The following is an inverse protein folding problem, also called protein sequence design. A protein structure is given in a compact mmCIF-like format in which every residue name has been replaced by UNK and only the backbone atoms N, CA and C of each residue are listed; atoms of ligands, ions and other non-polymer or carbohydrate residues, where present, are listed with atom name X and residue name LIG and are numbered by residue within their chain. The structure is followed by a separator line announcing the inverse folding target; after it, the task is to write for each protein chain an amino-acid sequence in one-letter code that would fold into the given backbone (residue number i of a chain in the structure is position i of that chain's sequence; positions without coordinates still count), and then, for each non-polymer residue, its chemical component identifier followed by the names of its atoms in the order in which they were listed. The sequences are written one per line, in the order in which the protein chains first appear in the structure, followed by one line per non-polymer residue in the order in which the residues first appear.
data_IF_835626569943
#
_entry.id   IF_835626569943
#
_cell.length_a   1.000
_cell.length_b   1.000
_cell.length_c   1.000
_cell.angle_alpha   90.00
_cell.angle_beta   90.00
_cell.angle_gamma   90.00
#
_symmetry.space_group_name_H-M   'P 1'
#
loop_
_entity.id
_entity.type
_entity.pdbx_description
1 polymer ?
#
# COMPACT_ATOMS: atom_id res chain seq x y z
N UNK A 1 15.89 -8.54 -2.33
CA UNK A 1 15.11 -7.15 -2.31
C UNK A 1 15.31 -6.77 -3.68
N UNK A 2 14.18 -5.59 -3.85
CA UNK A 2 14.19 -4.89 -4.76
C UNK A 2 14.36 -3.50 -4.62
N UNK A 3 15.39 -2.89 -4.72
CA UNK A 3 15.64 -1.38 -4.69
C UNK A 3 15.13 -0.39 -6.16
N UNK A 4 14.15 0.35 -5.40
CA UNK A 4 13.72 1.30 -6.48
C UNK A 4 14.45 2.34 -6.76
N UNK A 5 15.62 2.68 -5.74
CA UNK A 5 16.62 3.88 -5.83
C UNK A 5 17.60 3.58 -6.69
N UNK A 6 17.74 2.68 -7.14
CA UNK A 6 19.10 2.71 -8.15
C UNK A 6 20.42 2.31 -7.69
N UNK A 7 20.82 2.55 -6.51
CA UNK A 7 22.06 2.85 -5.83
C UNK A 7 23.08 1.16 -5.73
N UNK A 8 23.43 0.65 -7.28
CA UNK A 8 24.43 -0.23 -7.47
C UNK A 8 25.38 -0.62 -5.95
N UNK A 9 26.02 -0.30 -5.61
CA UNK A 9 26.84 0.17 -4.60
C UNK A 9 26.38 -0.69 -3.05
N UNK A 10 25.27 -0.59 -3.24
CA UNK A 10 24.40 -1.51 -2.10
C UNK A 10 24.30 -2.95 -2.18
N UNK A 11 24.16 -3.00 -3.73
CA UNK A 11 24.13 -4.70 -3.51
C UNK A 11 25.27 -5.28 -3.74
N UNK A 12 26.64 -5.15 -3.39
CA UNK A 12 27.49 -5.76 -3.36
C UNK A 12 27.64 -5.85 -1.65
N UNK A 13 27.32 -4.56 -0.94
CA UNK A 13 27.52 -4.84 0.45
C UNK A 13 26.54 -6.10 0.87
N UNK A 14 25.36 -6.05 0.28
CA UNK A 14 23.95 -6.90 1.30
C UNK A 14 24.46 -8.23 0.56
N UNK A 15 24.62 -8.58 -0.36
CA UNK A 15 24.95 -10.13 -1.57
C UNK A 15 26.12 -10.91 -0.67
N UNK A 16 27.77 -9.72 -0.09
CA UNK A 16 28.44 -10.17 0.68
C UNK A 16 28.46 -10.64 2.00
N UNK A 17 26.90 -9.80 2.27
CA UNK A 17 26.87 -10.09 3.79
C UNK A 17 26.06 -11.17 4.68
N UNK A 18 24.97 -11.18 2.68
CA UNK A 18 23.78 -12.21 3.34
C UNK A 18 23.60 -13.42 2.58
N UNK A 19 24.01 -14.35 2.51
CA UNK A 19 24.59 -15.83 1.88
C UNK A 19 23.19 -16.00 0.74
N UNK A 20 22.02 -16.19 1.43
CA UNK A 20 20.89 -16.31 1.04
C UNK A 20 19.93 -15.07 0.04
N UNK A 21 20.90 -14.35 0.03
CA UNK A 21 20.22 -12.54 -0.44
C UNK A 21 20.76 -11.97 -1.87
N UNK A 22 19.51 -12.14 -2.68
CA UNK A 22 19.55 -12.02 -4.06
C UNK A 22 18.86 -10.18 -3.99
N UNK A 23 19.78 -9.50 -4.48
CA UNK A 23 19.42 -7.64 -4.86
C UNK A 23 19.57 -7.67 -6.10
N UNK A 24 18.15 -6.62 -6.18
CA UNK A 24 17.86 -6.05 -7.96
C UNK A 24 17.61 -4.52 -7.90
N UNK A 25 18.63 -3.76 -9.08
CA UNK A 25 18.59 -2.73 -8.95
C UNK A 25 17.81 -2.67 -9.74
N UNK A 26 16.54 -1.85 -10.14
CA UNK A 26 15.41 -1.57 -10.93
C UNK A 26 16.10 -0.65 -12.04
N UNK A 27 17.24 0.27 -11.49
CA UNK A 27 17.31 1.09 -12.81
C UNK A 27 16.58 2.60 -12.90
N UNK A 28 15.13 2.60 -12.20
CA UNK A 28 14.34 3.48 -12.64
C UNK A 28 13.25 3.55 -11.18
N UNK A 29 12.56 4.87 -10.42
CA UNK A 29 12.03 4.40 -9.53
C UNK A 29 10.48 4.07 -9.88
N UNK A 30 10.45 2.13 -9.93
CA UNK A 30 9.05 1.27 -10.24
C UNK A 30 7.47 2.23 -9.71
N UNK A 31 7.69 2.21 -8.47
CA UNK A 31 6.73 2.47 -7.42
C UNK A 31 6.66 1.18 -7.03
N UNK A 32 5.24 0.83 -6.17
CA UNK A 32 5.13 -0.25 -5.17
C UNK A 32 4.53 -1.49 -5.88
N UNK A 33 3.65 -1.33 -7.17
CA UNK A 33 2.86 -2.11 -7.66
C UNK A 33 3.76 -2.80 -8.60
N UNK A 34 4.48 -2.21 -9.45
CA UNK A 34 5.56 -2.75 -9.99
C UNK A 34 7.01 -3.34 -9.72
N UNK A 35 7.12 -2.84 -8.16
CA UNK A 35 8.32 -3.60 -7.63
C UNK A 35 7.67 -5.17 -7.46
N UNK A 36 6.03 -5.09 -6.66
CA UNK A 36 5.88 -6.28 -6.27
C UNK A 36 5.60 -7.44 -7.31
N UNK A 37 4.82 -6.85 -8.15
CA UNK A 37 4.64 -7.65 -10.17
C UNK A 37 6.20 -8.25 -10.36
N UNK A 38 7.47 -7.54 -10.20
CA UNK A 38 8.68 -7.80 -10.55
C UNK A 38 9.26 -9.05 -9.40
N UNK A 39 8.85 -8.73 -8.06
CA UNK A 39 9.13 -10.05 -6.88
C UNK A 39 8.17 -10.90 -7.13
N UNK A 40 7.33 -11.04 -7.70
CA UNK A 40 6.09 -12.03 -7.77
C UNK A 40 6.65 -13.20 -8.77
N UNK A 41 7.43 -12.62 -10.14
CA UNK A 41 8.14 -13.09 -11.21
C UNK A 41 9.09 -13.80 -10.91
N UNK A 42 10.22 -12.70 -9.88
CA UNK A 42 11.50 -13.83 -10.09
C UNK A 42 11.21 -15.27 -8.70
N UNK A 43 10.41 -14.94 -7.69
CA UNK A 43 10.59 -15.74 -6.48
C UNK A 43 9.66 -16.88 -7.18
N UNK A 44 10.28 -18.04 -6.67
CA UNK A 44 9.90 -19.58 -7.09
C UNK A 44 8.76 -20.41 -6.11
N UNK A 45 8.86 -19.47 -5.13
CA UNK A 45 8.42 -20.14 -3.80
C UNK A 45 6.40 -19.81 -3.77
N UNK A 46 5.78 -20.62 -3.30
CA UNK A 46 4.13 -20.38 -3.92
C UNK A 46 3.86 -19.51 -2.69
N UNK A 47 4.83 -19.22 -1.61
CA UNK A 47 4.36 -18.65 -0.72
C UNK A 47 5.46 -17.08 -0.71
N UNK A 48 4.84 -15.72 -0.62
CA UNK A 48 5.82 -14.69 -1.00
C UNK A 48 5.07 -13.76 0.27
N UNK A 49 6.34 -13.51 1.11
CA UNK A 49 6.24 -12.36 2.31
C UNK A 49 6.98 -10.95 1.47
N UNK A 50 5.62 -10.23 1.42
CA UNK A 50 6.19 -8.76 0.86
C UNK A 50 6.56 -7.61 2.11
N UNK A 51 7.14 -6.56 2.21
CA UNK A 51 7.54 -6.24 3.43
C UNK A 51 7.94 -4.75 2.98
N UNK A 52 8.28 -3.84 3.46
CA UNK A 52 8.34 -2.73 3.65
C UNK A 52 9.32 -2.29 3.85
N UNK A 53 10.73 -1.11 3.86
CA UNK A 53 12.22 -0.78 4.41
C UNK A 53 11.92 -0.37 6.07
N UNK A 54 10.74 0.32 6.22
CA UNK A 54 10.51 0.70 7.76
C UNK A 54 9.76 -0.51 8.95
N UNK A 55 9.36 -1.51 8.31
CA UNK A 55 9.51 -2.03 8.83
C UNK A 55 9.99 -3.69 10.05
N UNK A 56 9.78 -3.55 11.10
CA UNK A 56 10.73 -4.61 12.12
C UNK A 56 10.13 -5.55 12.53
N UNK A 57 10.33 -7.16 11.65
CA UNK A 57 9.44 -8.16 11.55
C UNK A 57 10.05 -8.79 13.40
N UNK A 58 8.80 -8.78 13.88
CA UNK A 58 8.79 -9.56 15.84
C UNK A 58 8.79 -10.95 15.38
N UNK A 59 10.05 -11.51 16.34
CA UNK A 59 9.98 -13.09 16.41
C UNK A 59 8.92 -13.27 16.43
N UNK A 60 8.94 -15.12 15.93
CA UNK A 60 7.92 -16.08 15.48
C UNK A 60 7.13 -15.05 14.52
N UNK A 61 6.92 -13.71 13.75
CA UNK A 61 5.80 -13.55 13.06
C UNK A 61 5.75 -14.27 11.76
N UNK A 62 6.87 -14.80 11.08
CA UNK A 62 6.69 -14.99 10.09
C UNK A 62 6.23 -17.11 10.45
N UNK A 63 7.12 -17.35 11.14
CA UNK A 63 6.44 -18.84 11.59
C UNK A 63 4.51 -18.86 12.05
N UNK A 64 4.24 -18.23 12.40
CA UNK A 64 2.99 -17.98 12.36
C UNK A 64 2.13 -17.60 11.38
N UNK A 65 2.31 -17.13 11.14
CA UNK A 65 1.56 -16.28 9.48
C UNK A 65 1.80 -17.77 9.06
N UNK A 66 2.87 -19.11 8.73
CA UNK A 66 2.91 -19.69 8.04
C UNK A 66 2.21 -21.49 9.01
N UNK A 67 1.96 -20.70 10.05
CA UNK A 67 1.22 -22.15 11.06
C UNK A 67 -0.02 -21.83 10.41
N UNK A 68 -0.60 -20.54 10.22
CA UNK A 68 -2.40 -20.05 10.07
C UNK A 68 -2.58 -20.49 8.68
N UNK A 69 -2.19 -20.41 7.85
CA UNK A 69 -2.00 -21.45 6.63
C UNK A 69 -3.32 -22.55 6.79
N UNK A 70 -3.01 -23.32 7.02
CA UNK A 70 -4.15 -24.69 7.35
C UNK A 70 -5.65 -24.55 7.96
N UNK A 71 -5.49 -23.12 9.03
CA UNK A 71 -6.59 -22.47 9.05
C UNK A 71 -7.75 -22.09 8.73
N UNK A 72 -7.00 -21.59 7.31
CA UNK A 72 -7.48 -20.50 6.61
C UNK A 72 -7.15 -21.02 4.76
N UNK A 73 -7.93 -22.32 4.66
CA UNK A 73 -8.26 -22.80 3.28
C UNK A 73 -8.30 -21.89 2.10
N UNK A 74 -9.32 -20.86 2.12
CA UNK A 74 -9.77 -19.65 1.03
C UNK A 74 -8.85 -18.20 1.36
N UNK A 75 -8.08 -18.44 2.02
CA UNK A 75 -6.64 -17.12 2.38
C UNK A 75 -6.47 -16.85 1.03
N UNK A 76 -6.12 -15.63 0.55
CA UNK A 76 -5.17 -15.11 -0.31
C UNK A 76 -3.93 -14.37 0.10
N UNK A 77 -4.51 -13.81 1.29
CA UNK A 77 -3.08 -12.52 1.58
C UNK A 77 -3.25 -12.82 3.53
N UNK A 78 -2.70 -13.30 4.69
CA UNK A 78 -2.09 -13.53 5.75
C UNK A 78 -1.40 -12.18 5.96
N UNK A 79 -1.79 -10.94 6.60
CA UNK A 79 -1.19 -10.00 7.06
C UNK A 79 -0.97 -10.16 8.98
N UNK A 80 0.31 -9.73 9.16
CA UNK A 80 0.26 -9.29 10.90
C UNK A 80 -0.16 -8.40 11.29
N UNK A 81 -0.25 -8.49 12.83
CA UNK A 81 -0.96 -7.06 13.63
C UNK A 81 0.21 -6.64 13.53
N UNK A 82 -0.12 -5.29 13.43
CA UNK A 82 0.97 -4.19 13.05
C UNK A 82 0.85 -3.13 14.34
N UNK A 83 2.00 -2.93 14.63
CA UNK A 83 2.37 -1.99 16.05
C UNK A 83 3.06 -0.72 15.34
N UNK A 84 3.15 0.68 15.96
CA UNK A 84 4.05 1.48 15.66
C UNK A 84 3.96 2.18 17.91
N UNK A 85 5.16 2.29 17.59
CA UNK A 85 5.91 2.61 19.04
C UNK A 85 5.30 2.10 20.22
N UNK A 86 4.82 0.66 19.82
CA UNK A 86 4.36 -0.20 20.80
C UNK A 86 3.00 -0.38 21.14
N UNK A 87 2.54 0.32 20.13
CA UNK A 87 1.01 0.94 20.20
C UNK A 87 0.39 -0.04 19.01
N UNK A 88 -1.08 -0.45 19.25
CA UNK A 88 -1.72 -1.55 18.12
C UNK A 88 -1.95 0.01 17.23
N UNK A 89 -1.69 -0.31 15.77
CA UNK A 89 -2.12 0.39 14.72
C UNK A 89 -2.76 -0.17 13.64
N UNK A 90 -3.96 0.41 13.64
CA UNK A 90 -5.27 -0.29 12.95
C UNK A 90 -4.75 0.52 11.72
N UNK A 91 -4.09 -0.45 10.53
CA UNK A 91 -3.52 -0.59 8.98
C UNK A 91 -4.19 -1.46 8.21
N UNK A 92 -5.03 -0.64 7.54
CA UNK A 92 -5.64 -1.69 6.22
C UNK A 92 -6.97 -2.35 7.09
N UNK A 93 -7.37 -2.33 7.70
CA UNK A 93 -8.98 -2.73 8.26
C UNK A 93 -9.76 -2.42 7.44
N UNK A 94 -9.77 -1.45 6.74
CA UNK A 94 -10.35 -0.92 5.23
C UNK A 94 -12.01 -1.25 4.91
N UNK A 95 -13.10 -1.09 5.26
CA UNK A 95 -14.43 -0.92 4.07
C UNK A 95 -13.25 -0.19 2.85
N UNK A 96 -12.90 -1.39 2.00
CA UNK A 96 -13.07 -0.88 0.40
C UNK A 96 -14.22 -0.93 -0.01
N UNK A 97 -14.53 0.29 -0.12
CA UNK A 97 -16.17 0.37 -0.90
C UNK A 97 -17.50 0.05 -0.51
N UNK A 98 -18.59 0.60 -0.10
CA UNK A 98 -19.99 -0.38 0.05
C UNK A 98 -19.88 -0.99 -1.47
N UNK A 99 -19.24 -1.83 -1.56
CA UNK A 99 -20.20 -3.01 -2.92
C UNK A 99 -21.22 -3.98 -2.00
N UNK A 100 -22.36 -3.69 -1.96
CA UNK A 100 -23.56 -4.60 -2.12
C UNK A 100 -23.13 -6.39 -2.27
N UNK A 101 -21.75 -6.42 -2.10
CA UNK A 101 -21.35 -7.63 -2.60
C UNK A 101 -21.15 -8.57 -1.04
N UNK A 102 -22.65 -9.74 -0.91
CA UNK A 102 -22.77 -10.26 0.03
C UNK A 102 -21.32 -11.45 0.84
N UNK A 103 -20.00 -11.18 -0.23
CA UNK A 103 -18.81 -12.19 -0.28
C UNK A 103 -18.16 -11.14 0.92
N UNK A 104 -18.23 -10.21 1.69
CA UNK A 104 -17.86 -8.73 2.21
C UNK A 104 -18.06 -8.81 3.28
N UNK A 105 -19.42 -9.73 3.89
CA UNK A 105 -20.31 -9.90 5.00
C UNK A 105 -19.61 -10.09 6.32
N UNK A 106 -18.40 -10.62 6.02
CA UNK A 106 -17.73 -11.54 7.37
C UNK A 106 -16.56 -10.33 7.79
N UNK A 107 -16.37 -9.45 7.28
CA UNK A 107 -15.30 -8.71 7.89
C UNK A 107 -15.47 -7.85 9.44
N UNK A 108 -15.01 -7.96 10.34
CA UNK A 108 -14.89 -7.41 11.19
C UNK A 108 -14.53 -5.84 11.35
N UNK A 109 -16.18 -5.11 11.51
CA UNK A 109 -15.49 -3.47 11.42
C UNK A 109 -15.20 -3.03 12.89
N UNK A 110 -13.84 -2.56 12.45
CA UNK A 110 -13.21 -1.78 13.42
C UNK A 110 -13.12 -0.43 13.18
N UNK A 111 -13.53 0.57 13.74
CA UNK A 111 -14.14 2.51 13.43
C UNK A 111 -12.01 2.59 13.02
N UNK A 112 -12.22 2.69 11.50
CA UNK A 112 -10.95 2.91 10.92
C UNK A 112 -10.18 4.07 11.26
N UNK A 113 -10.16 4.98 12.76
CA UNK A 113 -9.55 6.02 12.90
C UNK A 113 -8.78 6.55 14.45
N UNK A 114 -9.00 4.95 14.99
CA UNK A 114 -8.50 4.73 16.54
C UNK A 114 -7.00 3.94 16.55
N UNK A 115 -6.51 4.32 16.95
CA UNK A 115 -5.57 4.04 17.59
C UNK A 115 -5.77 3.06 18.88
N UNK A 116 -5.94 2.06 19.02
CA UNK A 116 -6.51 1.12 19.96
C UNK A 116 -5.13 0.66 20.54
N UNK A 117 -5.29 0.69 21.98
CA UNK A 117 -4.18 0.31 23.20
C UNK A 117 -3.77 -1.11 23.00
N UNK A 118 -5.03 -2.16 22.74
CA UNK A 118 -4.91 -3.61 22.53
C UNK A 118 -5.13 -3.66 21.36
N UNK A 119 -4.54 -5.24 20.72
CA UNK A 119 -4.83 -5.48 19.08
C UNK A 119 -6.39 -6.31 19.35
N UNK A 120 -7.28 -7.41 18.79
CA UNK A 120 -8.04 -7.67 18.88
C UNK A 120 -7.90 -9.18 19.30
N UNK A 121 -8.46 -9.94 20.06
CA UNK A 121 -8.24 -11.30 20.96
C UNK A 121 -8.14 -12.85 19.60
N UNK A 122 -8.14 -12.28 18.68
CA UNK A 122 -7.88 -13.18 17.58
C UNK A 122 -8.01 -12.84 16.41
N UNK A 123 -7.97 -13.74 15.38
CA UNK A 123 -7.59 -13.39 14.03
C UNK A 123 -8.90 -13.08 13.39
N UNK A 124 -8.44 -12.31 12.55
CA UNK A 124 -9.68 -11.02 11.77
C UNK A 124 -9.57 -11.28 10.00
N UNK A 125 -11.19 -11.42 9.61
CA UNK A 125 -11.55 -11.77 8.24
C UNK A 125 -11.60 -9.94 7.69
N UNK A 126 -10.73 -9.64 7.21
CA UNK A 126 -11.09 -7.97 6.42
C UNK A 126 -10.75 -7.78 5.71
N UNK A 127 -11.59 -6.42 4.42
CA UNK A 127 -11.31 -6.33 3.70
C UNK A 127 -10.33 -5.97 2.52
N UNK A 128 -9.48 -5.48 3.50
CA UNK A 128 -8.45 -5.65 2.97
C UNK A 128 -6.87 -4.71 3.94
N UNK A 129 -5.62 -4.76 3.32
CA UNK A 129 -4.77 -4.94 4.19
C UNK A 129 -3.43 -3.93 3.37
N UNK A 130 -2.87 -2.78 4.27
CA UNK A 130 -2.46 -2.47 3.62
C UNK A 130 -0.99 -3.32 3.53
N UNK A 131 0.07 -3.15 2.26
CA UNK A 131 1.59 -3.11 1.57
C UNK A 131 2.88 -3.62 2.72
N UNK A 132 2.55 -3.10 3.64
CA UNK A 132 3.07 -2.82 4.70
C UNK A 132 4.10 -4.09 5.06
N UNK A 133 3.20 -4.89 5.38
CA UNK A 133 3.51 -6.49 5.76
C UNK A 133 2.13 -7.70 4.99
N UNK A 134 3.37 -8.93 4.07
CA UNK A 134 2.00 -9.59 3.78
C UNK A 134 2.04 -11.00 3.09
N UNK A 135 2.05 -12.01 3.93
CA UNK A 135 1.90 -13.44 3.14
C UNK A 135 1.24 -13.30 2.21
N UNK A 136 1.60 -13.73 1.63
CA UNK A 136 0.82 -14.08 -0.39
C UNK A 136 1.09 -14.89 -0.93
N UNK A 137 -0.54 -15.95 -1.40
CA UNK A 137 -0.01 -17.36 -1.76
C UNK A 137 0.00 -16.55 -3.53
N UNK A 138 0.67 -17.08 -4.12
CA UNK A 138 0.91 -16.08 -5.52
C UNK A 138 0.27 -16.77 -6.52
N UNK A 139 -0.02 -18.54 -6.19
CA UNK A 139 -1.22 -19.16 -7.34
C UNK A 139 -2.13 -18.04 -7.47
N UNK A 140 -2.89 -17.65 -6.42
CA UNK A 140 -4.49 -16.99 -6.25
C UNK A 140 -4.07 -15.28 -7.01
N UNK A 141 -2.69 -15.12 -6.76
CA UNK A 141 -2.55 -13.92 -7.21
C UNK A 141 -2.49 -13.94 -9.01
N UNK A 142 -2.12 -14.76 -9.66
CA UNK A 142 -2.08 -15.24 -10.80
C UNK A 142 -3.25 -15.40 -11.54
N UNK A 143 -4.40 -15.72 -10.80
CA UNK A 143 -5.59 -15.63 -10.98
C UNK A 143 -6.34 -14.41 -11.59
N UNK A 144 -5.47 -13.07 -10.96
CA UNK A 144 -5.85 -11.74 -11.11
C UNK A 144 -5.19 -10.90 -11.67
N UNK A 145 -4.26 -11.55 -12.79
CA UNK A 145 -3.72 -10.86 -13.74
C UNK A 145 -2.44 -9.74 -12.75
N UNK A 146 -2.00 -10.22 -11.45
CA UNK A 146 -1.13 -9.69 -10.38
C UNK A 146 -1.88 -8.48 -10.10
N UNK A 147 -0.43 -7.53 -9.57
CA UNK A 147 -0.49 -6.18 -8.88
C UNK A 147 -1.54 -5.23 -10.74
N UNK A 148 -2.10 -4.71 -10.21
CA UNK A 148 -1.87 -3.03 -11.62
C UNK A 148 -1.04 -2.33 -11.57
N UNK A 149 -0.25 -2.83 -12.58
CA UNK A 149 1.11 -1.64 -13.02
C UNK A 149 0.57 -0.60 -13.51
N UNK A 150 -0.49 0.43 -13.30
CA UNK A 150 -0.92 1.45 -13.86
C UNK A 150 -0.91 2.46 -12.73
N UNK A 151 -1.14 1.60 -11.42
CA UNK A 151 -0.98 2.33 -10.35
C UNK A 151 0.14 2.66 -10.01
N UNK A 152 0.99 3.87 -9.18
CA UNK A 152 2.51 3.91 -9.15
C UNK A 152 2.48 3.59 -7.75
N UNK A 153 1.71 4.17 -7.02
CA UNK A 153 1.34 4.34 -5.28
C UNK A 153 0.17 4.34 -4.77
N UNK A 154 -0.47 3.96 -3.32
CA UNK A 154 -1.67 4.17 -2.91
C UNK A 154 -2.61 3.32 -3.85
N UNK A 155 -3.23 3.04 -2.99
CA UNK A 155 -4.64 2.20 -3.17
C UNK A 155 -4.56 0.44 -4.26
N UNK A 156 -2.68 0.31 -4.08
CA UNK A 156 -2.44 -0.64 -5.09
C UNK A 156 -3.02 -2.28 -4.48
N UNK A 157 -2.65 -1.71 -2.39
CA UNK A 157 -3.08 -2.72 -1.96
C UNK A 157 -4.45 -3.28 -1.64
N UNK A 158 -5.11 -2.29 -1.76
CA UNK A 158 -6.70 -2.02 -1.67
C UNK A 158 -7.48 -2.83 -2.64
N UNK A 159 -6.96 -2.90 -4.39
CA UNK A 159 -7.04 -2.19 -5.71
C UNK A 159 -6.84 -4.73 -5.50
N UNK A 160 -5.60 -5.10 -4.74
CA UNK A 160 -5.32 -6.50 -5.22
C UNK A 160 -6.48 -6.86 -4.20
N UNK A 161 -6.30 -6.71 -2.68
CA UNK A 161 -7.24 -7.41 -1.88
C UNK A 161 -8.75 -7.92 -1.90
N UNK A 162 -9.51 -6.49 -3.10
CA UNK A 162 -11.05 -6.07 -3.57
C UNK A 162 -11.01 -7.28 -5.01
N UNK A 163 -9.83 -7.27 -5.81
CA UNK A 163 -9.81 -8.16 -6.86
C UNK A 163 -9.75 -9.74 -6.27
N UNK A 164 -9.35 -10.24 -4.80
CA UNK A 164 -8.88 -11.22 -4.85
C UNK A 164 -10.40 -11.59 -3.57
N UNK A 165 -10.82 -10.83 -3.43
CA UNK A 165 -12.20 -10.97 -3.06
C UNK A 165 -13.49 -11.53 -3.58
N UNK A 166 -13.08 -10.82 -4.47
CA UNK A 166 -14.47 -11.00 -6.11
C UNK A 166 -13.80 -12.36 -6.71
N UNK A 167 -12.88 -12.89 -6.42
CA UNK A 167 -12.71 -13.97 -6.59
C UNK A 167 -13.08 -15.26 -5.60
N UNK A 168 -13.43 -15.06 -4.43
CA UNK A 168 -13.76 -15.38 -3.35
C UNK A 168 -12.57 -15.68 -2.23
N UNK A 169 -11.82 -15.25 -2.75
CA UNK A 169 -10.68 -15.76 -1.64
C UNK A 169 -10.36 -14.58 -0.19
N UNK A 170 -10.18 -15.12 0.94
CA UNK A 170 -10.31 -14.12 1.94
C UNK A 170 -8.78 -13.63 2.27
N UNK A 171 -8.61 -12.68 3.06
CA UNK A 171 -7.39 -11.62 3.61
C UNK A 171 -8.07 -11.50 5.20
N UNK A 172 -6.78 -12.29 5.71
CA UNK A 172 -7.08 -12.49 7.09
C UNK A 172 -5.65 -12.32 7.59
N UNK A 173 -5.91 -11.08 8.88
CA UNK A 173 -5.19 -10.62 9.85
C UNK A 173 -4.82 -11.69 11.11
N UNK A 174 -3.65 -12.24 10.76
CA UNK A 174 -3.16 -13.03 12.19
C UNK A 174 -2.79 -12.01 13.31
N UNK A 175 -3.52 -12.86 14.91
CA UNK A 175 -3.23 -11.79 16.08
C UNK A 175 -1.88 -12.17 16.53
N UNK A 176 -1.49 -13.48 15.99
CA UNK A 176 -0.01 -13.38 16.80
C UNK A 176 1.10 -13.79 16.07
N UNK A 177 0.70 -12.82 14.44
CA UNK A 177 1.80 -12.78 13.78
C UNK A 177 2.58 -11.00 14.19
N UNK A 178 3.05 -10.63 14.23
CA UNK A 178 3.64 -8.96 14.86
C UNK A 178 4.80 -8.79 13.86
N UNK A 179 4.45 -7.24 13.78
CA UNK A 179 5.79 -6.30 12.97
C UNK A 179 5.73 -5.36 14.08
N UNK A 180 6.57 -4.51 14.22
CA UNK A 180 6.84 -2.65 14.18
C UNK A 180 6.42 -2.09 13.17
N UNK A 181 5.74 -0.98 12.72
CA UNK A 181 5.77 -0.25 10.94
C UNK A 181 6.29 1.53 11.66
N UNK A 182 7.64 2.04 11.32
CA UNK A 182 7.68 2.91 11.55
C UNK A 182 7.84 4.00 10.10
N UNK A 183 6.43 4.44 10.23
CA UNK A 183 6.20 5.21 8.90
C UNK A 183 6.86 6.66 8.53
N UNK A 184 7.21 6.54 7.44
CA UNK A 184 7.84 7.80 6.75
C UNK A 184 9.38 7.51 7.31
N UNK A 185 10.27 6.76 7.48
CA UNK A 185 11.79 6.34 8.27
C UNK A 185 12.56 6.03 7.19
N UNK A 186 11.38 5.86 5.62
CA UNK A 186 12.23 5.17 4.96
C UNK A 186 13.03 5.91 3.62
N UNK A 187 12.61 7.19 4.50
CA UNK A 187 13.52 8.44 3.12
C UNK A 187 14.02 9.78 4.49
N UNK A 188 15.21 10.52 3.89
CA UNK A 188 15.76 11.13 4.66
C UNK A 188 14.88 12.65 4.54
N UNK A 189 15.06 13.38 5.50
CA UNK A 189 14.72 14.50 6.19
C UNK A 189 14.55 15.93 4.83
N UNK A 190 15.25 15.64 4.08
CA UNK A 190 16.26 16.80 3.58
C UNK A 190 14.62 16.87 1.91
N UNK A 191 14.34 15.53 1.65
CA UNK A 191 13.19 15.37 0.37
C UNK A 191 12.01 15.62 0.93
N UNK A 192 11.80 15.80 2.41
CA UNK A 192 10.53 15.66 2.91
C UNK A 192 9.23 16.77 2.26
N UNK A 193 9.86 17.81 1.69
CA UNK A 193 8.71 18.41 0.58
C UNK A 193 8.53 17.99 -0.43
N UNK A 194 9.44 17.59 -0.76
CA UNK A 194 9.29 16.83 -2.33
C UNK A 194 8.33 15.42 -2.56
N UNK A 195 9.09 14.65 -1.11
CA UNK A 195 7.88 13.09 -1.11
C UNK A 195 6.38 13.74 -0.48
N UNK A 196 6.27 14.72 0.22
CA UNK A 196 4.69 15.34 0.51
C UNK A 196 4.31 15.77 -0.34
N UNK A 197 4.80 16.11 -1.37
CA UNK A 197 3.88 16.67 -2.81
C UNK A 197 3.70 15.30 -3.71
N UNK A 198 4.82 14.55 -3.72
CA UNK A 198 4.66 13.17 -4.82
C UNK A 198 3.47 12.47 -3.77
N UNK A 199 3.66 11.97 -2.25
CA UNK A 199 2.55 11.44 -1.92
C UNK A 199 1.08 11.69 -1.97
N UNK A 200 0.44 13.33 -2.07
CA UNK A 200 0.04 13.98 -2.17
C UNK A 200 -0.66 14.00 -3.91
N UNK A 201 0.29 13.83 -4.65
CA UNK A 201 0.35 13.53 -6.30
C UNK A 201 -0.79 12.63 -6.75
N UNK A 202 0.08 11.15 -6.12
CA UNK A 202 0.17 10.16 -6.39
C UNK A 202 -1.67 9.78 -5.58
N UNK A 203 -1.62 9.91 -4.71
CA UNK A 203 -2.82 9.91 -3.65
C UNK A 203 -4.24 9.89 -4.12
N UNK A 204 -4.13 11.55 -4.88
CA UNK A 204 -5.29 11.80 -5.25
C UNK A 204 -5.41 11.44 -7.14
N UNK A 205 -4.58 10.82 -7.89
CA UNK A 205 -3.93 10.05 -8.82
C UNK A 205 -5.22 8.81 -8.70
N UNK A 206 -4.57 7.98 -7.82
CA UNK A 206 -4.75 6.36 -7.70
C UNK A 206 -6.25 6.47 -7.19
N UNK A 207 -6.60 7.58 -6.18
CA UNK A 207 -7.60 7.76 -5.68
C UNK A 207 -9.27 7.71 -6.68
N UNK A 208 -9.18 8.71 -7.92
CA UNK A 208 -10.08 8.49 -8.94
C UNK A 208 -9.68 7.31 -9.83
N UNK A 209 -8.54 6.86 -10.13
CA UNK A 209 -8.56 5.55 -10.91
C UNK A 209 -9.50 4.84 -10.30
N UNK A 210 -8.91 3.91 -8.85
CA UNK A 210 -9.56 3.50 -8.02
C UNK A 210 -11.04 3.26 -7.93
N UNK A 211 -11.43 4.33 -7.66
CA UNK A 211 -13.59 4.84 -7.55
C UNK A 211 -13.43 4.51 -9.11
N UNK A 212 -13.00 4.54 -10.28
CA UNK A 212 -13.09 4.83 -11.63
C UNK A 212 -13.00 2.88 -11.98
N UNK A 213 -12.32 2.39 -11.73
CA UNK A 213 -12.15 0.96 -11.51
C UNK A 213 -13.78 0.21 -11.00
N UNK A 214 -13.31 0.45 -9.51
CA UNK A 214 -14.36 -0.50 -8.88
C UNK A 214 -15.53 -0.09 -8.22
N UNK A 215 -15.96 0.77 -8.84
CA UNK A 215 -17.16 1.38 -8.93
C UNK A 215 -18.20 1.99 -9.99
N UNK A 216 -18.06 3.31 -10.18
CA UNK A 216 -18.47 3.77 -11.42
C UNK A 216 -18.08 4.89 -11.63
N UNK A 217 -17.80 5.67 -12.91
CA UNK A 217 -17.83 7.05 -13.45
C UNK A 217 -18.13 8.00 -12.22
N UNK A 218 -19.34 7.53 -12.08
CA UNK A 218 -20.20 9.32 -11.83
C UNK A 218 -19.58 9.39 -10.39
N UNK A 219 -19.43 8.17 -9.37
CA UNK A 219 -19.01 7.91 -8.02
C UNK A 219 -17.28 8.79 -8.27
N UNK A 220 -16.63 8.45 -9.31
CA UNK A 220 -15.66 8.84 -9.27
C UNK A 220 -15.49 10.47 -9.76
N UNK A 221 -16.42 10.83 -10.53
CA UNK A 221 -16.37 12.61 -10.32
C UNK A 221 -16.97 13.21 -9.51
N UNK A 222 -17.79 12.87 -8.87
CA UNK A 222 -18.08 13.32 -7.57
C UNK A 222 -16.97 13.57 -6.41
N UNK A 223 -16.30 12.87 -6.41
CA UNK A 223 -15.08 12.53 -5.53
C UNK A 223 -13.83 14.23 -6.01
N UNK A 224 -13.93 13.81 -7.56
CA UNK A 224 -13.04 14.46 -8.08
C UNK A 224 -13.28 15.32 -7.75
N UNK A 225 -14.84 15.81 -7.91
CA UNK A 225 -14.73 17.54 -7.73
C UNK A 225 -14.72 17.79 -6.10
N UNK A 226 -15.65 17.01 -5.39
CA UNK A 226 -14.92 17.42 -3.81
C UNK A 226 -13.40 17.48 -3.72
N UNK A 227 -12.86 16.79 -4.08
CA UNK A 227 -11.01 16.90 -4.45
C UNK A 227 -10.76 18.33 -4.91
N UNK A 228 -11.23 18.19 -5.78
CA UNK A 228 -10.74 19.79 -7.00
C UNK A 228 -11.15 20.98 -5.99
N UNK A 229 -12.50 21.46 -5.76
CA UNK A 229 -12.96 22.41 -5.10
C UNK A 229 -12.16 22.70 -3.87
N UNK A 230 -12.26 21.76 -3.22
CA UNK A 230 -11.52 22.07 -1.62
C UNK A 230 -9.62 22.15 -2.28
N UNK A 231 -9.02 21.91 -2.88
CA UNK A 231 -7.74 21.61 -2.65
C UNK A 231 -7.31 22.91 -3.65
N UNK A 232 -8.26 23.41 -4.44
CA UNK A 232 -8.08 24.83 -4.94
C UNK A 232 -8.54 25.85 -4.49
N UNK A 233 -9.56 25.63 -3.29
CA UNK A 233 -10.00 26.72 -2.63
C UNK A 233 -8.76 26.95 -1.26
N UNK A 234 -8.41 25.79 -0.59
CA UNK A 234 -7.15 25.52 0.32
C UNK A 234 -5.97 26.16 -0.24
N UNK A 235 -5.53 25.93 -1.52
CA UNK A 235 -4.28 26.39 -2.43
C UNK A 235 -4.42 27.81 -1.94
N UNK A 236 -4.86 28.95 -2.78
CA UNK A 236 -5.41 29.95 -3.04
C UNK A 236 -5.23 30.06 -1.52
N UNK A 237 -6.26 30.04 -0.19
CA UNK A 237 -5.70 30.51 1.27
C UNK A 237 -4.24 30.16 1.65
N UNK A 238 -4.16 29.48 1.81
CA UNK A 238 -2.78 28.82 1.86
C UNK A 238 -1.26 29.15 1.11
N UNK A 239 -1.58 30.09 0.13
CA UNK A 239 -0.45 30.68 -0.73
C UNK A 239 0.20 31.82 -0.02
N UNK A 240 -1.06 32.55 0.42
CA UNK A 240 -0.74 33.36 1.40
C UNK A 240 0.08 33.61 2.85
N UNK A 241 -0.78 31.98 3.32
CA UNK A 241 -0.32 32.11 4.68
C UNK A 241 0.70 31.11 5.17
N UNK A 242 1.00 30.06 4.65
CA UNK A 242 1.45 28.80 4.81
C UNK A 242 1.54 27.87 3.23
N UNK A 243 3.11 28.44 2.79
CA UNK A 243 3.36 27.70 1.40
C UNK A 243 3.61 26.02 1.29
N UNK A 244 4.08 26.04 2.63
CA UNK A 244 4.00 24.16 2.47
C UNK A 244 2.97 23.97 2.23
N UNK A 245 1.41 24.00 2.70
CA UNK A 245 0.48 23.52 3.07
C UNK A 245 -0.25 24.03 2.15
N UNK A 246 0.25 25.37 1.02
CA UNK A 246 -0.06 25.41 -0.21
C UNK A 246 -0.01 24.71 -1.33
N UNK A 247 1.17 24.03 -1.21
CA UNK A 247 2.02 22.99 -2.31
C UNK A 247 1.57 21.66 -2.05
N UNK A 248 1.23 21.30 -0.94
CA UNK A 248 0.28 20.23 -0.70
C UNK A 248 -1.45 20.16 -1.46
N UNK A 249 -1.72 21.29 -1.43
CA UNK A 249 -3.01 21.30 -1.94
C UNK A 249 -3.03 21.29 -3.33
N UNK A 250 -1.86 21.92 -4.32
CA UNK A 250 -1.65 21.99 -5.33
C UNK A 250 -1.41 20.71 -5.94
N UNK A 251 -0.73 19.53 -5.00
CA UNK A 251 -0.37 18.25 -5.59
C UNK A 251 -1.27 17.97 -5.68
N UNK A 252 -2.61 17.67 -4.87
CA UNK A 252 -3.93 17.24 -4.91
C UNK A 252 -4.76 17.39 -6.17
N UNK A 253 -4.69 19.51 -6.37
CA UNK A 253 -5.33 18.66 -7.54
C UNK A 253 -4.78 18.72 -8.76
N UNK A 254 -3.51 18.61 -8.55
CA UNK A 254 -2.89 18.59 -9.96
C UNK A 254 -2.85 16.85 -10.16
N UNK A 255 -2.28 16.41 -9.25
CA UNK A 255 -2.96 14.52 -9.58
C UNK A 255 -4.01 14.13 -9.85
N UNK A 256 -5.05 14.72 -9.31
CA UNK A 256 -6.49 14.53 -9.56
C UNK A 256 -6.91 14.93 -11.21
N UNK A 257 -6.57 16.11 -11.54
CA UNK A 257 -6.77 16.26 -12.82
C UNK A 257 -6.16 15.42 -13.56
N UNK A 258 -4.87 14.80 -13.92
CA UNK A 258 -4.17 13.98 -14.31
C UNK A 258 -5.03 12.58 -14.48
N UNK A 259 -5.40 11.90 -13.47
CA UNK A 259 -5.85 11.47 -13.30
C UNK A 259 -7.46 10.86 -14.25
N UNK A 260 -8.12 12.47 -14.18
CA UNK A 260 -9.80 12.51 -15.10
C UNK A 260 -9.33 12.53 -16.27
N UNK A 261 -7.82 13.23 -16.67
CA UNK A 261 -7.44 13.59 -18.37
C UNK A 261 -7.03 12.12 -18.85
N UNK A 262 -6.84 10.93 -17.54
CA UNK A 262 -6.71 9.85 -17.88
C UNK A 262 -4.92 9.82 -18.53
N UNK A 263 -3.92 10.87 -18.08
CA UNK A 263 -2.78 10.84 -17.99
C UNK A 263 -2.16 9.88 -17.15
N UNK A 264 -0.88 8.49 -17.19
CA UNK A 264 -0.21 7.85 -16.62
C UNK A 264 0.33 8.66 -15.29
N UNK A 265 0.64 7.83 -14.23
CA UNK A 265 1.07 8.27 -12.75
C UNK A 265 2.60 8.71 -13.16
N UNK A 266 3.02 9.60 -13.86
CA UNK A 266 4.72 9.85 -14.27
C UNK A 266 5.15 10.72 -13.15
N UNK A 267 4.57 11.40 -12.64
CA UNK A 267 5.37 12.23 -11.39
C UNK A 267 6.04 11.20 -10.85
N UNK A 268 7.87 12.15 -10.77
CA UNK A 268 8.67 11.08 -10.24
C UNK A 268 9.52 12.51 -9.45
N UNK A 269 9.87 12.67 -7.83
CA UNK A 269 10.70 14.21 -7.50
C UNK A 269 11.95 13.53 -7.73
N UNK A 270 12.42 14.95 -8.48
CA UNK A 270 13.77 14.77 -8.71
C UNK A 270 14.94 14.97 -7.47
N UNK A 271 15.30 14.03 -7.40
CA UNK A 271 15.52 14.10 -6.10
C UNK A 271 17.67 14.34 -6.67
N UNK A 272 17.98 15.43 -6.38
CA UNK A 272 19.47 15.45 -6.76
C UNK A 272 20.32 15.13 -6.34
N UNK A 273 21.24 14.02 -6.22
CA UNK A 273 22.51 13.64 -5.28
C UNK A 273 23.12 14.66 -4.86
#
# INVERSE_FOLDING_TARGET
IIDNGGEADKKKYFENKFVNLKYYVSGENLGVPRSYSLANKIVNTRFMFNTQPDVTIKKNCIENLLKSIKNYPKFAILSPTIFHNGKYFVEGDYKVLKISDKKFQNSYKLPLNNIYSKPPEGDLAVEAVTGTAMLIDREKIKEIEDWDTRIFNYFEDMDLCLRLRFKGYEIIKIRDAEVDHDPFASHESNFEEKMNFSRNWHYSWSSFYFLKKHTNLFTAFIHAIKILSVSSLKFLIYFIFNKKKSITHFAKAYGMLFSILNINPNYRPKIKK
#
